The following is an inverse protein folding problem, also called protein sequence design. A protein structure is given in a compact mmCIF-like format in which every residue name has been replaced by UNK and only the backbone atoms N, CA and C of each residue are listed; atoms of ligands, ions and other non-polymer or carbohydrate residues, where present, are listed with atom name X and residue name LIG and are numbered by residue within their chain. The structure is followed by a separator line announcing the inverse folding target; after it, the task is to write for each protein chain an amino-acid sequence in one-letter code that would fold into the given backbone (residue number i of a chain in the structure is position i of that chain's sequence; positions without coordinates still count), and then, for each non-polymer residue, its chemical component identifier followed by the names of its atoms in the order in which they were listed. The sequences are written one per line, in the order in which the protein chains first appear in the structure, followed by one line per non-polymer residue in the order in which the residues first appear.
data_IF_618285316571
#
_entry.id   IF_618285316571
#
_cell.length_a   1.000
_cell.length_b   1.000
_cell.length_c   1.000
_cell.angle_alpha   90.00
_cell.angle_beta   90.00
_cell.angle_gamma   90.00
#
_symmetry.space_group_name_H-M   'P 1'
#
loop_
_entity.id
_entity.type
_entity.pdbx_description
1 polymer ?
#
# COMPACT_ATOMS: atom_id res chain seq x y z
N UNK A 1 -6.62 -7.00 5.95
CA UNK A 1 -6.82 -7.57 4.78
C UNK A 1 -7.60 -5.92 3.88
N UNK A 2 -6.20 -5.35 3.88
CA UNK A 2 -6.65 -3.86 2.51
C UNK A 2 -5.63 -4.00 1.71
N UNK A 3 -6.21 -3.90 0.37
CA UNK A 3 -5.71 -4.38 -1.03
C UNK A 3 -5.78 -3.14 -1.32
N UNK A 4 -4.75 -2.34 -2.11
CA UNK A 4 -5.35 -0.81 -3.13
C UNK A 4 -5.97 -1.80 -4.18
N UNK A 5 -6.93 -1.71 -4.50
CA UNK A 5 -7.37 -2.22 -5.75
C UNK A 5 -7.91 -1.41 -7.11
N UNK A 6 -7.34 -1.28 -7.98
CA UNK A 6 -7.64 -0.76 -9.22
C UNK A 6 -8.34 -1.54 -10.60
N UNK A 7 -9.09 -0.82 -10.82
CA UNK A 7 -9.37 -1.34 -12.34
C UNK A 7 -8.55 -0.99 -12.81
N UNK A 8 -7.57 -2.11 -13.60
CA UNK A 8 -6.60 -2.45 -14.78
C UNK A 8 -7.22 -2.55 -15.84
N UNK A 9 -6.80 -2.43 -17.00
CA UNK A 9 -6.45 -2.78 -18.37
C UNK A 9 -5.96 -3.61 -18.55
N UNK A 10 -6.09 -4.81 -19.01
CA UNK A 10 -5.34 -6.34 -19.26
C UNK A 10 -4.94 -5.83 -20.63
N UNK A 11 -3.53 -6.25 -20.63
CA UNK A 11 -2.83 -6.60 -21.96
C UNK A 11 -3.53 -7.98 -22.84
N UNK A 12 -4.09 -7.30 -23.95
CA UNK A 12 -4.95 -7.75 -24.68
C UNK A 12 -3.45 -9.11 -25.41
N UNK A 13 -3.72 -10.49 -25.42
CA UNK A 13 -3.71 -11.05 -26.71
C UNK A 13 -3.99 -10.82 -27.79
N UNK A 14 -3.50 -11.01 -29.09
CA UNK A 14 -3.77 -10.07 -29.72
C UNK A 14 -5.26 -10.80 -30.15
N UNK A 15 -6.12 -10.06 -31.05
CA UNK A 15 -7.23 -10.48 -31.41
C UNK A 15 -8.81 -10.07 -30.86
N UNK A 16 -9.07 -9.41 -29.16
CA UNK A 16 -10.00 -9.88 -28.28
C UNK A 16 -10.36 -8.42 -28.68
N UNK A 17 -11.87 -8.34 -28.88
CA UNK A 17 -13.20 -7.08 -28.81
C UNK A 17 -13.11 -6.11 -27.82
N UNK A 18 -13.19 -4.97 -28.26
CA UNK A 18 -13.30 -3.95 -27.77
C UNK A 18 -14.63 -3.32 -26.69
N UNK A 19 -14.59 -3.64 -25.38
CA UNK A 19 -15.52 -2.71 -23.98
C UNK A 19 -15.36 -4.12 -23.49
N UNK A 20 -14.69 -5.21 -22.90
CA UNK A 20 -14.87 -6.38 -22.14
C UNK A 20 -14.08 -6.91 -21.27
N UNK A 21 -13.09 -6.03 -21.12
CA UNK A 21 -12.14 -6.33 -20.84
C UNK A 21 -11.37 -5.46 -19.34
N UNK A 22 -12.30 -4.97 -18.48
CA UNK A 22 -11.49 -4.20 -16.79
C UNK A 22 -11.55 -5.62 -16.07
N UNK A 23 -10.30 -5.84 -15.14
CA UNK A 23 -10.30 -6.33 -14.09
C UNK A 23 -10.18 -5.96 -13.13
N UNK A 24 -10.47 -6.49 -11.99
CA UNK A 24 -10.17 -5.63 -10.57
C UNK A 24 -9.14 -6.33 -9.53
N UNK A 25 -7.92 -5.72 -10.18
CA UNK A 25 -6.22 -6.08 -10.05
C UNK A 25 -5.72 -5.99 -8.25
N UNK A 26 -5.29 -7.08 -7.76
CA UNK A 26 -4.85 -7.43 -6.29
C UNK A 26 -3.56 -6.70 -6.61
N UNK A 27 -2.88 -5.66 -5.86
CA UNK A 27 -1.49 -5.65 -6.04
C UNK A 27 -0.77 -7.25 -5.70
N UNK A 28 0.69 -7.10 -6.31
CA UNK A 28 1.32 -8.11 -6.04
C UNK A 28 1.70 -8.16 -4.32
N UNK A 29 1.63 -9.19 -3.31
CA UNK A 29 1.66 -9.14 -2.13
C UNK A 29 3.47 -9.38 -2.05
N UNK A 30 4.34 -8.79 -0.67
CA UNK A 30 5.33 -9.53 -0.88
C UNK A 30 6.13 -9.38 0.48
N UNK A 31 6.49 -9.96 0.90
CA UNK A 31 7.26 -9.87 2.23
C UNK A 31 8.97 -9.58 2.14
N UNK A 32 9.24 -8.81 2.85
CA UNK A 32 10.96 -8.13 2.45
C UNK A 32 11.19 -7.50 3.79
N UNK A 33 12.42 -7.30 3.75
CA UNK A 33 13.01 -6.84 5.17
C UNK A 33 12.73 -4.83 5.01
N UNK A 34 12.48 -4.33 6.13
CA UNK A 34 11.71 -3.24 6.16
C UNK A 34 13.13 -2.08 5.35
N UNK A 35 15.01 -2.41 5.53
CA UNK A 35 15.77 -1.74 5.05
C UNK A 35 15.36 -1.97 3.59
N UNK A 36 15.78 -3.16 3.64
CA UNK A 36 15.05 -3.04 1.45
C UNK A 36 13.78 -2.31 1.25
N UNK A 37 12.79 -2.18 1.90
CA UNK A 37 11.69 -1.70 1.27
C UNK A 37 12.50 -0.18 1.19
N UNK A 38 12.62 0.47 2.54
CA UNK A 38 13.08 1.53 2.56
C UNK A 38 14.08 1.89 1.28
N UNK A 39 15.18 1.17 1.28
CA UNK A 39 16.24 1.34 0.00
C UNK A 39 15.31 1.62 -1.53
N UNK A 40 14.19 0.94 -1.62
CA UNK A 40 13.50 0.44 -3.05
C UNK A 40 12.69 2.24 -3.23
N UNK A 41 12.17 2.67 -2.03
CA UNK A 41 11.50 4.00 -2.11
C UNK A 41 11.82 4.86 -2.17
N UNK A 42 13.55 5.21 -1.60
CA UNK A 42 14.22 6.02 -2.12
C UNK A 42 14.92 5.99 -3.20
N UNK A 43 14.81 5.34 -3.79
CA UNK A 43 15.25 4.88 -5.42
C UNK A 43 14.43 5.42 -6.34
N UNK A 44 14.93 5.97 -7.20
CA UNK A 44 14.17 7.12 -8.45
C UNK A 44 13.32 5.89 -9.61
N UNK A 45 11.63 5.89 -8.88
CA UNK A 45 10.98 4.99 -9.77
C UNK A 45 10.95 5.30 -11.13
N UNK A 46 11.23 6.59 -11.93
CA UNK A 46 11.77 6.99 -12.96
C UNK A 46 12.89 7.49 -13.68
N UNK A 47 13.05 7.37 -14.34
CA UNK A 47 14.26 7.96 -15.12
C UNK A 47 14.38 9.90 -15.69
N UNK A 48 14.83 10.59 -14.81
CA UNK A 48 15.23 11.11 -14.92
C UNK A 48 15.39 12.03 -16.85
N UNK A 49 13.91 13.07 -16.78
CA UNK A 49 13.59 13.53 -18.35
C UNK A 49 13.04 12.22 -18.98
N UNK A 50 12.09 11.09 -18.25
CA UNK A 50 11.29 10.25 -19.09
C UNK A 50 10.17 9.97 -18.38
N UNK A 51 9.60 9.40 -19.20
CA UNK A 51 8.13 9.11 -18.72
C UNK A 51 7.57 7.81 -18.24
N UNK A 52 8.80 6.69 -18.27
CA UNK A 52 9.73 5.23 -18.02
C UNK A 52 9.69 5.06 -16.58
N UNK A 53 9.03 4.04 -15.99
CA UNK A 53 8.91 3.52 -15.02
C UNK A 53 10.11 2.72 -15.06
N UNK A 54 11.41 2.74 -14.04
CA UNK A 54 11.98 1.57 -13.84
C UNK A 54 11.83 0.42 -13.05
N UNK A 55 10.53 0.78 -12.11
CA UNK A 55 10.61 -0.24 -11.11
C UNK A 55 9.11 0.07 -10.84
N UNK A 56 8.53 -1.65 -9.83
CA UNK A 56 7.50 -1.39 -9.70
C UNK A 56 7.16 -0.14 -8.97
N UNK A 57 5.59 0.58 -8.38
CA UNK A 57 5.36 1.22 -7.24
C UNK A 57 5.55 0.29 -5.94
N UNK A 58 5.96 0.44 -5.05
CA UNK A 58 5.84 -0.11 -4.02
C UNK A 58 5.14 0.67 -2.86
N UNK A 59 4.89 -0.02 -1.44
CA UNK A 59 3.61 0.71 -0.31
C UNK A 59 3.71 -0.25 0.44
N UNK A 60 3.67 -0.08 1.41
CA UNK A 60 2.98 -0.37 2.94
C UNK A 60 1.73 -0.23 3.31
N UNK A 61 0.72 -0.76 2.93
CA UNK A 61 -0.55 -0.23 3.29
C UNK A 61 -1.53 -1.26 3.66
N UNK A 62 -0.73 -2.46 4.35
CA UNK A 62 -1.38 -3.71 4.62
C UNK A 62 -2.26 -3.52 5.68
N UNK A 63 -3.24 -3.43 5.37
CA UNK A 63 -4.68 -3.15 7.17
C UNK A 63 -4.36 -4.25 7.23
N UNK A 64 -5.46 -4.28 8.80
CA UNK A 64 -5.42 -5.47 9.89
C UNK A 64 -4.68 -5.66 11.07
N UNK A 65 -4.02 -3.66 11.89
CA UNK A 65 -3.52 -3.78 12.95
C UNK A 65 -1.75 -3.55 12.31
N UNK A 66 -1.43 -3.50 10.99
CA UNK A 66 -0.30 -3.71 10.31
C UNK A 66 0.97 -2.77 11.70
N UNK A 67 0.58 -2.00 12.31
CA UNK A 67 1.77 -1.59 13.42
C UNK A 67 1.82 -2.26 14.43
N UNK A 68 1.43 -3.13 14.81
CA UNK A 68 1.34 -4.22 15.99
C UNK A 68 1.72 -5.49 15.14
N UNK A 69 1.28 -5.84 13.83
CA UNK A 69 1.82 -7.44 13.09
C UNK A 69 2.95 -7.33 13.11
N UNK A 70 3.54 -6.19 12.20
CA UNK A 70 4.58 -5.64 11.08
C UNK A 70 5.68 -5.04 11.53
N UNK A 71 5.14 -3.69 12.26
CA UNK A 71 5.60 -2.83 12.53
C UNK A 71 6.31 -2.66 14.44
N UNK A 72 5.62 -3.63 15.02
CA UNK A 72 5.72 -3.67 16.30
C UNK A 72 6.65 -2.59 17.15
N UNK A 73 8.10 -2.39 16.90
CA UNK A 73 8.92 -1.46 17.54
C UNK A 73 8.45 -0.39 17.54
N UNK A 74 7.52 -0.08 16.38
CA UNK A 74 7.46 1.49 16.08
C UNK A 74 6.04 1.49 17.30
N UNK A 75 5.47 0.46 17.78
CA UNK A 75 4.47 1.16 18.72
C UNK A 75 4.29 1.55 19.69
N UNK A 76 5.52 1.93 20.60
CA UNK A 76 5.27 2.57 21.36
C UNK A 76 5.71 4.20 21.44
N UNK A 77 6.42 4.25 20.17
CA UNK A 77 6.64 6.36 19.65
C UNK A 77 4.63 6.84 19.45
N UNK A 78 3.98 5.51 19.38
CA UNK A 78 2.59 6.28 19.47
C UNK A 78 1.48 6.00 20.23
N UNK A 79 0.43 6.81 21.03
CA UNK A 79 0.03 6.71 21.51
C UNK A 79 -1.47 5.25 20.71
N UNK A 80 -2.20 4.26 21.37
CA UNK A 80 -2.85 2.92 20.87
C UNK A 80 -3.90 3.65 20.36
N UNK A 81 -4.42 4.70 20.80
CA UNK A 81 -5.78 5.27 20.26
C UNK A 81 -5.93 6.35 20.30
N UNK A 82 -7.07 7.54 19.93
CA UNK A 82 -7.15 9.00 20.39
C UNK A 82 -8.48 9.14 21.63
N UNK A 83 -7.99 9.63 22.48
CA UNK A 83 -8.80 9.43 23.73
C UNK A 83 -10.19 10.20 23.81
N UNK A 84 -9.94 11.25 22.96
CA UNK A 84 -11.60 11.77 22.73
C UNK A 84 -12.48 10.93 21.88
N UNK A 85 -11.97 9.92 21.22
CA UNK A 85 -12.75 9.32 19.97
C UNK A 85 -13.25 8.26 20.66
N UNK A 86 -12.23 7.42 21.49
CA UNK A 86 -12.44 6.74 22.39
C UNK A 86 -13.80 6.96 22.81
N UNK A 87 -13.77 7.93 23.87
CA UNK A 87 -15.04 8.40 24.40
C UNK A 87 -15.84 8.82 23.72
N UNK A 88 -16.18 9.29 22.38
CA UNK A 88 -17.08 9.50 21.97
C UNK A 88 -17.59 8.48 21.14
N UNK A 89 -16.94 7.37 20.86
CA UNK A 89 -17.93 5.78 19.99
C UNK A 89 -17.74 4.94 21.13
N UNK A 90 -17.21 5.22 22.25
CA UNK A 90 -17.61 4.10 23.39
C UNK A 90 -16.80 2.88 23.24
N UNK A 91 -15.77 3.22 22.18
CA UNK A 91 -14.48 1.65 22.23
C UNK A 91 -13.18 2.48 21.70
N UNK A 92 -12.00 1.27 21.86
CA UNK A 92 -10.77 1.52 21.24
C UNK A 92 -11.38 0.79 19.88
N UNK A 93 -10.07 1.72 18.65
CA UNK A 93 -9.97 1.00 17.65
C UNK A 93 -9.78 0.01 17.65
N UNK A 94 -10.26 -1.25 16.22
CA UNK A 94 -10.24 -2.25 16.40
C UNK A 94 -8.66 -2.92 15.40
N UNK A 95 -8.25 -2.07 14.83
CA UNK A 95 -7.05 -2.33 14.13
C UNK A 95 -6.10 -0.56 14.02
N UNK A 96 -4.81 -1.00 14.54
CA UNK A 96 -3.99 0.25 14.31
C UNK A 96 -3.04 0.03 13.43
N UNK A 97 -2.65 0.58 12.00
CA UNK A 97 -2.33 0.47 10.82
C UNK A 97 -1.02 1.16 10.27
N UNK A 98 -0.03 1.39 9.77
CA UNK A 98 0.90 1.91 9.51
C UNK A 98 0.59 2.23 8.12
N UNK A 99 1.28 2.74 7.03
CA UNK A 99 0.63 3.29 5.58
C UNK A 99 2.04 4.49 5.40
N UNK A 100 3.29 3.65 4.53
CA UNK A 100 4.23 3.83 4.16
C UNK A 100 4.17 3.79 2.61
N UNK A 101 4.72 4.50 1.89
CA UNK A 101 4.58 4.36 0.45
C UNK A 101 5.10 5.71 -0.67
N UNK A 102 5.10 5.44 -1.61
CA UNK A 102 5.59 6.25 -2.67
C UNK A 102 4.83 7.27 -3.34
N UNK A 103 5.24 8.68 -3.68
CA UNK A 103 4.43 9.20 -4.21
C UNK A 103 3.60 8.70 -5.09
N UNK A 104 3.62 7.97 -5.75
CA UNK A 104 3.11 6.84 -7.22
C UNK A 104 1.71 6.50 -6.64
N UNK A 105 1.96 5.73 -5.73
CA UNK A 105 1.17 4.80 -4.95
C UNK A 105 -0.41 5.58 -4.66
N UNK A 106 -1.18 5.36 -5.08
CA UNK A 106 -2.70 5.84 -5.48
C UNK A 106 -3.75 4.57 -4.02
N UNK A 107 -4.65 4.98 -3.60
CA UNK A 107 -5.75 4.33 -2.85
C UNK A 107 -6.80 4.25 -3.60
#
# INVERSE_FOLDING_TARGET
NALADAVTPVERAQGAREGEDLVFAQPLEVSMPCDRFLDVIESPLVEEGSDRRLRNVHYASHQDSSLHTDFMELAEDFAPSIAWADAAFGNVPAATNIWIGENAART
#
